data_IF_302707378638
#
_entry.id   IF_302707378638
#
_cell.length_a   1.000
_cell.length_b   1.000
_cell.length_c   1.000
_cell.angle_alpha   90.00
_cell.angle_beta   90.00
_cell.angle_gamma   90.00
#
_symmetry.space_group_name_H-M   'P 1'
#
loop_
_entity.id
_entity.type
_entity.pdbx_description
1 polymer ?
#
# COMPACT_ATOMS: atom_id res chain seq x y z
N UNK A 1 -48.83 -38.92 17.99
CA UNK A 1 -47.40 -39.49 17.57
C UNK A 1 -46.48 -38.69 18.35
N UNK A 2 -45.18 -39.53 18.29
CA UNK A 2 -44.57 -38.87 19.35
C UNK A 2 -43.55 -38.08 19.35
N UNK A 3 -42.83 -37.16 20.16
CA UNK A 3 -41.83 -36.10 20.01
C UNK A 3 -40.56 -37.01 20.46
N UNK A 4 -39.55 -36.99 19.77
CA UNK A 4 -38.15 -37.85 20.01
C UNK A 4 -37.15 -37.16 19.98
N UNK A 5 -36.70 -36.71 21.51
CA UNK A 5 -35.86 -35.48 22.35
C UNK A 5 -34.62 -35.86 22.13
N UNK A 6 -33.58 -35.54 21.69
CA UNK A 6 -32.37 -36.48 21.88
C UNK A 6 -31.41 -35.15 22.35
N UNK A 7 -30.97 -35.89 23.63
CA UNK A 7 -30.18 -35.05 24.67
C UNK A 7 -29.07 -36.02 24.91
N UNK A 8 -27.89 -35.41 24.14
CA UNK A 8 -26.64 -35.84 24.23
C UNK A 8 -25.57 -35.33 25.32
N UNK A 9 -25.80 -35.67 26.19
CA UNK A 9 -24.66 -35.33 27.48
C UNK A 9 -22.89 -35.49 26.92
N UNK A 10 -23.02 -34.68 26.59
CA UNK A 10 -21.11 -34.24 26.44
C UNK A 10 -20.67 -34.48 28.29
N UNK A 11 -19.61 -35.70 28.47
CA UNK A 11 -18.91 -35.96 29.57
C UNK A 11 -17.75 -35.10 29.57
N UNK A 12 -17.84 -33.66 30.23
CA UNK A 12 -16.86 -32.86 30.64
C UNK A 12 -15.88 -33.71 31.80
N UNK A 13 -14.64 -33.84 31.23
CA UNK A 13 -13.33 -34.56 32.22
C UNK A 13 -12.30 -33.77 32.36
N UNK A 14 -12.87 -33.40 33.80
CA UNK A 14 -12.37 -31.86 34.59
C UNK A 14 -10.97 -32.84 34.73
N UNK A 15 -9.67 -32.26 34.29
CA UNK A 15 -8.26 -32.51 35.21
C UNK A 15 -7.74 -32.09 35.48
N UNK A 16 -7.91 -31.98 36.96
CA UNK A 16 -6.87 -31.10 37.74
C UNK A 16 -5.42 -31.18 37.72
N UNK A 17 -5.07 -30.05 37.02
CA UNK A 17 -3.38 -29.96 36.88
C UNK A 17 -2.95 -29.26 38.36
N UNK A 18 -1.90 -29.65 38.62
CA UNK A 18 -1.42 -29.72 39.73
C UNK A 18 -0.24 -28.22 39.80
N UNK A 19 -0.88 -27.38 40.47
CA UNK A 19 0.00 -26.61 40.74
C UNK A 19 1.66 -27.12 41.41
N UNK A 20 2.57 -26.21 40.03
CA UNK A 20 3.55 -26.07 40.88
C UNK A 20 4.84 -24.85 39.99
N UNK A 21 4.27 -23.87 40.85
CA UNK A 21 5.21 -22.65 41.09
C UNK A 21 6.65 -22.74 41.14
N UNK A 22 7.61 -22.56 40.79
CA UNK A 22 9.00 -22.71 40.90
C UNK A 22 9.36 -21.34 40.20
N UNK A 23 10.05 -20.21 41.26
CA UNK A 23 10.60 -18.73 40.87
C UNK A 23 11.43 -18.85 39.08
N UNK A 24 11.67 -17.69 38.51
CA UNK A 24 12.41 -17.20 38.11
C UNK A 24 11.74 -15.77 37.72
N UNK A 25 12.57 -14.82 38.65
CA UNK A 25 11.95 -13.44 38.39
C UNK A 25 13.04 -12.77 37.06
N UNK A 26 12.74 -13.05 36.19
CA UNK A 26 13.16 -12.25 34.88
C UNK A 26 11.83 -11.17 34.20
N UNK A 27 11.67 -9.74 34.55
CA UNK A 27 11.35 -8.77 34.23
C UNK A 27 12.26 -7.96 33.33
N UNK A 28 12.26 -9.09 32.43
CA UNK A 28 12.45 -8.30 30.51
C UNK A 28 11.33 -7.72 30.46
N UNK A 29 11.35 -6.51 30.42
CA UNK A 29 10.37 -5.72 30.15
C UNK A 29 10.56 -5.46 28.37
N UNK A 30 10.09 -6.45 27.97
CA UNK A 30 10.10 -6.90 26.04
C UNK A 30 9.31 -6.15 25.83
N UNK A 31 9.40 -4.39 25.86
CA UNK A 31 8.33 -3.93 24.65
C UNK A 31 9.03 -4.89 23.55
N UNK A 32 7.67 -5.81 23.35
CA UNK A 32 8.14 -6.09 21.41
C UNK A 32 6.96 -4.56 21.14
N UNK A 33 7.88 -3.61 20.42
CA UNK A 33 7.31 -2.88 20.00
C UNK A 33 6.80 -3.62 18.54
N UNK A 34 5.72 -4.22 18.24
CA UNK A 34 5.48 -4.87 16.70
C UNK A 34 5.22 -3.35 16.34
N UNK A 35 7.10 -3.29 15.52
CA UNK A 35 6.97 -2.15 14.44
C UNK A 35 5.74 -2.87 13.75
N UNK A 36 4.90 -1.83 13.72
CA UNK A 36 4.10 -1.74 12.36
C UNK A 36 4.39 -1.56 11.00
N UNK A 37 5.68 -2.40 10.69
CA UNK A 37 6.80 -2.47 9.89
C UNK A 37 6.22 -1.60 8.48
N UNK A 38 6.06 -0.28 8.30
CA UNK A 38 5.69 0.48 7.03
C UNK A 38 6.23 -0.58 6.14
N UNK A 39 5.54 -1.75 5.31
CA UNK A 39 5.74 -2.05 3.97
C UNK A 39 7.00 -1.61 3.41
N UNK A 40 7.61 -2.22 2.62
CA UNK A 40 8.60 -1.00 1.74
C UNK A 40 7.81 -0.84 0.31
N UNK A 41 7.72 0.98 0.37
CA UNK A 41 7.43 1.30 -0.82
C UNK A 41 7.97 0.87 -2.05
N UNK A 42 6.89 0.88 -2.88
CA UNK A 42 7.05 0.16 -4.16
C UNK A 42 6.50 1.11 -5.26
N UNK A 43 7.21 1.21 -6.29
CA UNK A 43 7.45 1.81 -7.74
C UNK A 43 6.07 0.95 -8.22
N UNK A 44 5.12 1.52 -9.12
CA UNK A 44 4.33 0.97 -9.76
C UNK A 44 3.50 1.42 -10.78
N UNK A 45 3.52 0.77 -12.05
CA UNK A 45 2.93 2.01 -13.27
C UNK A 45 1.65 1.14 -13.41
N UNK A 46 0.86 2.56 -13.47
CA UNK A 46 -1.08 2.32 -13.57
C UNK A 46 -1.18 3.41 -14.07
N UNK A 47 -1.72 2.85 -15.71
CA UNK A 47 -2.17 3.72 -16.71
C UNK A 47 -1.23 4.52 -16.96
N UNK A 48 -0.09 4.27 -17.29
CA UNK A 48 1.54 4.28 -17.64
C UNK A 48 2.09 5.98 -16.70
N UNK A 49 1.40 6.17 -15.47
CA UNK A 49 1.80 7.03 -14.39
C UNK A 49 2.82 6.24 -13.55
N UNK A 50 3.79 6.49 -13.03
CA UNK A 50 4.48 6.03 -11.83
C UNK A 50 4.42 5.92 -10.61
N UNK A 51 3.29 5.00 -9.60
CA UNK A 51 3.20 5.75 -8.17
C UNK A 51 4.03 4.68 -7.19
N UNK A 52 4.63 5.79 -5.96
CA UNK A 52 5.07 5.49 -4.98
C UNK A 52 3.93 4.68 -3.79
N UNK A 53 3.57 3.41 -4.17
CA UNK A 53 2.82 2.66 -2.98
C UNK A 53 3.19 2.23 -1.76
N UNK A 54 2.56 2.63 -0.79
CA UNK A 54 2.77 2.30 0.65
C UNK A 54 1.15 1.69 1.06
N UNK A 55 1.25 1.13 2.26
CA UNK A 55 0.27 0.69 3.04
C UNK A 55 0.21 1.60 4.40
N UNK A 56 -0.56 1.44 4.88
CA UNK A 56 -1.36 2.29 6.28
C UNK A 56 -2.75 1.12 6.99
N UNK A 57 -1.87 1.05 8.29
CA UNK A 57 -3.20 0.54 8.83
C UNK A 57 -4.02 1.53 9.97
N UNK A 58 -5.32 1.52 9.33
CA UNK A 58 -6.14 2.77 10.11
C UNK A 58 -7.70 2.39 9.56
N UNK A 59 -8.42 3.30 10.27
CA UNK A 59 -9.87 3.06 9.98
C UNK A 59 -10.21 4.68 8.84
N UNK A 60 -11.19 3.78 8.19
CA UNK A 60 -11.87 5.44 7.76
C UNK A 60 -12.69 6.49 8.70
N UNK A 61 -13.21 5.96 9.68
CA UNK A 61 -13.54 7.04 10.57
C UNK A 61 -12.61 8.11 11.02
N UNK A 62 -11.16 7.62 11.74
CA UNK A 62 -10.82 8.00 11.76
C UNK A 62 -9.68 9.19 11.39
N UNK A 63 -8.94 8.14 9.88
CA UNK A 63 -8.58 8.85 9.10
C UNK A 63 -9.07 9.63 7.89
N UNK A 64 -10.37 9.76 7.90
CA UNK A 64 -11.26 10.67 6.63
C UNK A 64 -10.17 11.28 5.61
N UNK A 65 -9.45 12.40 6.29
CA UNK A 65 -8.03 12.97 5.39
C UNK A 65 -7.75 12.68 4.21
N UNK A 66 -7.28 10.92 4.18
CA UNK A 66 -6.63 10.12 3.36
C UNK A 66 -7.24 9.79 2.68
N UNK A 67 -8.51 9.63 2.52
CA UNK A 67 -9.55 8.66 1.74
C UNK A 67 -10.16 10.00 1.24
N UNK A 68 -9.36 10.73 0.32
CA UNK A 68 -9.74 11.73 -0.61
C UNK A 68 -8.85 11.38 -1.52
N UNK A 69 -8.61 12.42 -2.80
CA UNK A 69 -8.14 12.27 -4.14
C UNK A 69 -6.49 13.63 -3.55
N UNK A 70 -5.67 13.29 -4.49
CA UNK A 70 -4.26 13.84 -4.06
C UNK A 70 -4.91 15.47 -4.06
N UNK A 71 -5.81 16.10 -4.93
CA UNK A 71 -6.30 17.20 -5.07
C UNK A 71 -6.92 18.13 -4.00
N UNK A 72 -7.24 17.39 -3.24
CA UNK A 72 -7.94 17.51 -1.84
C UNK A 72 -7.47 17.13 -0.73
N UNK A 73 -6.22 16.73 -0.60
CA UNK A 73 -4.94 16.47 0.17
C UNK A 73 -4.93 15.25 0.73
N UNK A 74 -5.77 13.72 -0.12
CA UNK A 74 -5.71 13.04 0.37
C UNK A 74 -4.67 12.01 0.00
N UNK A 75 -4.64 10.63 0.00
CA UNK A 75 -3.65 9.90 -0.57
C UNK A 75 -4.13 8.68 -1.53
N UNK A 76 -5.21 9.03 -1.72
CA UNK A 76 -5.67 7.98 -2.80
C UNK A 76 -5.88 8.52 -3.94
N UNK A 77 -5.12 8.29 -4.81
CA UNK A 77 -5.21 9.40 -6.16
C UNK A 77 -6.63 8.56 -7.12
N UNK A 78 -6.98 7.11 -6.96
CA UNK A 78 -8.33 6.37 -7.07
C UNK A 78 -9.19 6.84 -6.74
N UNK A 79 -9.67 7.17 -5.43
CA UNK A 79 -10.49 7.80 -4.70
C UNK A 79 -11.78 8.53 -5.88
N UNK A 80 -13.22 8.26 -5.35
CA UNK A 80 -14.36 8.33 -6.65
C UNK A 80 -14.22 7.74 -7.99
N UNK A 81 -13.02 6.46 -8.14
CA UNK A 81 -13.35 5.90 -9.19
C UNK A 81 -12.90 4.41 -8.79
N UNK A 82 -13.68 3.93 -9.02
CA UNK A 82 -13.88 1.99 -8.53
C UNK A 82 -12.95 1.15 -9.66
N UNK A 83 -12.80 1.14 -11.05
CA UNK A 83 -12.07 1.04 -12.19
C UNK A 83 -10.44 1.54 -11.97
N UNK A 84 -10.21 2.50 -11.58
CA UNK A 84 -8.63 3.12 -11.18
C UNK A 84 -8.19 1.94 -10.16
N UNK A 85 -9.36 2.07 -8.67
CA UNK A 85 -8.90 1.21 -7.70
C UNK A 85 -8.35 -0.35 -7.86
N UNK A 86 -9.39 -0.64 -8.89
CA UNK A 86 -9.09 -2.13 -9.60
C UNK A 86 -8.19 -2.30 -10.21
N UNK A 87 -6.99 -1.32 -10.88
CA UNK A 87 -6.30 -1.19 -11.68
C UNK A 87 -5.26 -1.24 -10.91
N UNK A 88 -5.02 -1.18 -9.91
CA UNK A 88 -4.20 -0.58 -8.72
C UNK A 88 -4.34 -1.95 -7.99
N UNK A 89 -5.29 -2.54 -7.25
CA UNK A 89 -5.33 -4.07 -7.10
C UNK A 89 -4.72 -4.65 -7.56
N UNK A 90 -5.04 -4.89 -8.77
CA UNK A 90 -4.75 -5.87 -10.14
C UNK A 90 -3.21 -5.74 -10.15
N UNK A 91 -2.48 -4.38 -10.58
CA UNK A 91 -0.95 -3.64 -10.59
C UNK A 91 -0.32 -4.49 -9.21
N UNK A 92 -0.35 -4.10 -8.25
CA UNK A 92 0.32 -4.50 -7.16
C UNK A 92 0.07 -5.92 -6.21
N UNK A 93 -1.24 -6.62 -6.60
CA UNK A 93 -1.75 -8.04 -6.35
C UNK A 93 -0.84 -8.34 -5.06
N UNK A 94 0.31 -8.89 -4.73
CA UNK A 94 0.99 -9.60 -3.57
C UNK A 94 1.80 -8.62 -3.16
N UNK A 95 2.51 -7.92 -4.29
CA UNK A 95 3.49 -7.05 -3.91
C UNK A 95 4.32 -5.99 -2.81
N UNK A 96 2.46 -6.06 -2.28
CA UNK A 96 2.70 -5.22 -0.92
C UNK A 96 2.64 -6.13 0.46
N UNK A 97 3.22 -7.55 0.06
CA UNK A 97 2.57 -8.61 0.81
C UNK A 97 1.40 -8.71 0.88
N UNK A 98 1.18 -9.54 1.94
CA UNK A 98 -0.44 -9.87 2.10
C UNK A 98 -1.03 -10.02 3.66
N UNK A 99 -1.27 -8.68 4.22
CA UNK A 99 -1.30 -7.81 5.33
C UNK A 99 -2.92 -8.52 6.22
N UNK A 100 -3.75 -9.36 5.45
CA UNK A 100 -4.92 -10.14 5.95
C UNK A 100 -4.53 -11.73 5.97
N UNK A 101 -4.24 -11.97 7.57
CA UNK A 101 -3.95 -13.46 7.34
C UNK A 101 -2.50 -13.90 6.29
N UNK A 102 -2.62 -13.69 5.48
CA UNK A 102 -1.26 -14.15 4.48
C UNK A 102 -2.23 -14.36 3.08
N UNK A 103 -3.27 -13.79 3.47
CA UNK A 103 -4.41 -14.60 2.62
C UNK A 103 -4.54 -13.21 0.84
N UNK A 104 -4.63 -12.30 1.65
CA UNK A 104 -5.24 -10.65 0.72
C UNK A 104 -4.22 -9.77 1.15
N UNK A 105 -4.55 -9.46 -0.09
CA UNK A 105 -3.72 -7.88 -0.65
C UNK A 105 -4.69 -6.91 0.29
N UNK A 106 -3.59 -5.43 0.51
CA UNK A 106 -3.55 -4.33 0.64
C UNK A 106 -5.06 -3.90 0.67
N UNK A 107 -5.94 -3.03 0.86
CA UNK A 107 -7.28 -2.83 0.58
C UNK A 107 -7.50 -1.48 -0.10
N UNK A 108 -7.64 -1.33 -1.59
CA UNK A 108 -7.57 -0.54 -2.03
C UNK A 108 -9.19 0.80 -2.56
N UNK A 109 -9.45 1.18 -1.18
CA UNK A 109 -10.42 2.20 -0.49
C UNK A 109 -11.06 2.66 -2.24
N UNK A 110 -12.07 2.89 -2.87
CA UNK A 110 -12.37 3.39 -3.41
C UNK A 110 -13.72 4.86 -3.08
N UNK A 111 -14.44 4.37 -2.77
CA UNK A 111 -15.88 5.31 -2.11
C UNK A 111 -16.63 4.72 -0.77
N UNK A 112 -17.12 5.89 -0.26
CA UNK A 112 -17.52 5.85 0.95
C UNK A 112 -18.76 5.83 1.26
N UNK A 113 -19.99 4.72 1.58
CA UNK A 113 -21.02 4.69 1.62
C UNK A 113 -21.44 4.58 3.06
N UNK A 114 -21.90 5.97 3.52
CA UNK A 114 -22.47 6.10 4.88
C UNK A 114 -21.34 5.72 5.51
N UNK A 115 -21.51 4.72 6.49
CA UNK A 115 -20.16 4.17 7.42
C UNK A 115 -19.15 2.54 6.96
N UNK A 116 -20.06 3.12 5.51
CA UNK A 116 -18.76 1.46 4.78
C UNK A 116 -17.67 2.11 3.92
N UNK A 117 -17.10 1.64 3.27
CA UNK A 117 -16.29 1.72 2.54
C UNK A 117 -16.23 0.55 1.31
N UNK A 118 -16.19 0.87 0.37
CA UNK A 118 -16.06 0.33 -0.92
C UNK A 118 -14.52 0.26 -0.84
N UNK A 119 -14.23 -1.04 -1.34
CA UNK A 119 -12.74 -1.80 -1.34
C UNK A 119 -12.12 -2.71 -2.71
N UNK A 120 -11.32 -2.93 -3.15
CA UNK A 120 -10.69 -3.69 -3.98
C UNK A 120 -9.42 -4.17 -3.46
N UNK A 121 -9.69 -5.10 -3.61
CA UNK A 121 -8.19 -5.85 -3.08
C UNK A 121 -8.05 -7.32 -4.09
N UNK A 122 -7.03 -7.90 -3.67
CA UNK A 122 -6.42 -9.38 -4.58
C UNK A 122 -6.51 -10.54 -3.42
N UNK A 123 -7.15 -11.34 -3.67
CA UNK A 123 -7.17 -12.77 -3.08
C UNK A 123 -6.84 -13.73 -3.69
N UNK A 124 -5.73 -13.67 -4.94
CA UNK A 124 -5.64 -15.07 -5.87
C UNK A 124 -6.49 -14.55 -7.02
N UNK A 125 -8.09 -14.08 -7.43
CA UNK A 125 -8.28 -12.95 -8.13
C UNK A 125 -8.70 -11.49 -7.67
N UNK A 126 -8.98 -10.47 -8.43
CA UNK A 126 -9.60 -9.33 -8.23
C UNK A 126 -11.08 -9.28 -7.62
N UNK A 127 -11.26 -8.93 -6.59
CA UNK A 127 -12.11 -8.80 -5.96
C UNK A 127 -12.63 -7.22 -4.83
N UNK A 128 -14.17 -7.25 -4.90
CA UNK A 128 -14.95 -5.91 -4.75
C UNK A 128 -15.89 -6.35 -3.37
N UNK A 129 -15.47 -5.27 -2.13
CA UNK A 129 -16.62 -5.17 -1.35
C UNK A 129 -16.69 -4.17 -0.51
N UNK A 130 -18.16 -3.81 0.34
CA UNK A 130 -18.35 -3.42 1.18
C UNK A 130 -17.48 -3.51 2.88
N UNK A 131 -16.58 -2.93 3.23
CA UNK A 131 -16.12 -3.31 4.23
C UNK A 131 -16.38 -2.29 5.31
N UNK A 132 -16.69 -2.05 6.76
CA UNK A 132 -17.08 -1.38 7.53
C UNK A 132 -15.78 -0.25 7.85
N UNK A 133 -16.04 1.03 8.12
CA UNK A 133 -14.99 2.00 7.69
C UNK A 133 -14.77 2.54 9.66
N UNK A 134 -15.45 1.62 10.05
CA UNK A 134 -14.96 1.82 12.03
C UNK A 134 -13.93 0.94 12.27
N UNK A 135 -14.04 -0.42 11.21
CA UNK A 135 -13.18 -1.53 11.61
C UNK A 135 -11.43 -1.08 11.06
N UNK A 136 -10.33 -1.34 11.51
CA UNK A 136 -9.17 -0.92 11.68
C UNK A 136 -8.82 -2.36 10.06
N UNK A 137 -8.45 -1.57 8.84
CA UNK A 137 -7.84 -2.16 7.78
C UNK A 137 -6.31 -1.82 7.48
N UNK A 138 -5.65 -2.29 6.93
CA UNK A 138 -4.90 -2.15 5.89
C UNK A 138 -5.00 -1.59 4.46
N UNK A 139 -5.10 -0.69 4.88
CA UNK A 139 -5.30 0.26 3.31
C UNK A 139 -3.95 0.92 2.42
N UNK A 140 -4.15 0.73 1.07
CA UNK A 140 -3.47 1.24 0.17
C UNK A 140 -2.89 2.63 -0.01
N UNK A 141 -1.87 3.59 0.27
CA UNK A 141 -2.49 5.00 -0.56
C UNK A 141 -1.01 5.08 -1.67
N UNK A 142 -0.93 5.86 -2.34
CA UNK A 142 0.40 6.19 -3.15
C UNK A 142 0.03 7.44 -3.50
N UNK A 143 1.07 8.09 -3.84
CA UNK A 143 2.31 9.05 -4.34
C UNK A 143 2.34 8.93 -5.70
N UNK A 144 2.04 9.73 -6.09
CA UNK A 144 2.67 10.18 -7.78
C UNK A 144 4.23 10.40 -7.74
N UNK A 145 5.39 9.31 -8.10
CA UNK A 145 6.41 9.94 -8.45
C UNK A 145 6.53 10.85 -9.75
N UNK A 146 6.94 11.89 -9.32
CA UNK A 146 7.84 12.58 -10.17
C UNK A 146 8.74 12.34 -11.13
N UNK A 147 8.50 11.79 -12.40
CA UNK A 147 9.78 11.56 -13.58
C UNK A 147 10.11 12.44 -13.71
N UNK A 148 11.27 12.51 -13.26
CA UNK A 148 12.57 13.71 -13.59
C UNK A 148 12.50 14.63 -15.09
N UNK A 149 11.40 15.51 -15.35
CA UNK A 149 11.04 15.86 -16.88
C UNK A 149 12.16 15.83 -17.13
N UNK A 150 12.01 15.52 -18.68
CA UNK A 150 13.10 14.57 -19.89
C UNK A 150 14.16 16.00 -19.73
N UNK A 151 15.17 15.36 -19.32
CA UNK A 151 16.71 16.49 -19.07
C UNK A 151 16.84 16.92 -20.38
N UNK A 152 16.77 18.49 -19.80
CA UNK A 152 16.17 19.67 -20.84
C UNK A 152 16.79 19.26 -21.60
N UNK A 153 16.39 18.91 -22.97
CA UNK A 153 17.05 18.38 -23.99
C UNK A 153 17.46 20.12 -25.23
N UNK A 154 16.95 20.83 -24.30
CA UNK A 154 17.14 22.21 -24.82
C UNK A 154 18.83 22.49 -23.78
N UNK A 155 18.91 21.81 -22.87
CA UNK A 155 20.51 21.85 -22.22
C UNK A 155 21.85 21.68 -23.68
N UNK A 156 21.05 20.01 -24.03
CA UNK A 156 22.07 19.41 -25.08
C UNK A 156 21.86 20.34 -26.72
N UNK A 157 20.62 20.73 -26.79
CA UNK A 157 20.71 21.72 -28.07
C UNK A 157 21.63 22.76 -28.22
N UNK A 158 21.73 23.80 -26.43
CA UNK A 158 22.27 24.55 -26.53
C UNK A 158 24.22 24.08 -26.73
N UNK A 159 24.33 23.07 -25.79
CA UNK A 159 25.61 22.28 -25.99
C UNK A 159 26.19 22.27 -27.27
N UNK A 160 25.40 21.90 -28.13
CA UNK A 160 25.56 21.23 -29.47
C UNK A 160 26.25 22.25 -30.54
N UNK A 161 25.21 23.17 -30.15
CA UNK A 161 25.20 25.01 -31.10
C UNK A 161 27.01 25.35 -30.69
N UNK A 162 27.31 25.59 -29.19
CA UNK A 162 28.57 25.51 -28.70
C UNK A 162 29.66 24.90 -29.22
N UNK A 163 29.35 23.24 -29.21
CA UNK A 163 30.88 22.39 -30.13
C UNK A 163 30.65 23.09 -31.61
N UNK A 164 29.56 23.18 -32.15
CA UNK A 164 29.55 23.59 -33.65
C UNK A 164 30.56 25.02 -33.72
N UNK A 165 30.47 25.99 -32.64
CA UNK A 165 31.24 27.09 -32.71
C UNK A 165 32.81 27.25 -32.19
N UNK A 166 32.89 26.24 -31.33
CA UNK A 166 34.11 25.99 -30.95
C UNK A 166 35.11 25.38 -32.32
N UNK A 167 34.50 24.30 -32.98
CA UNK A 167 34.96 23.60 -34.12
C UNK A 167 35.25 24.63 -34.95
N UNK A 168 34.70 25.37 -35.35
CA UNK A 168 35.28 26.62 -36.56
C UNK A 168 36.22 27.49 -35.94
N UNK A 169 36.34 27.70 -34.69
CA UNK A 169 37.31 28.64 -34.39
C UNK A 169 38.79 28.16 -34.21
N UNK A 170 38.96 26.56 -33.76
CA UNK A 170 40.48 26.20 -34.11
C UNK A 170 40.52 25.80 -35.59
N UNK A 171 39.55 25.25 -36.50
CA UNK A 171 40.47 25.05 -37.94
C UNK A 171 40.63 26.27 -38.55
N UNK A 172 40.27 27.31 -37.83
CA UNK A 172 40.52 28.96 -38.94
C UNK A 172 41.86 29.50 -38.22
N UNK A 173 42.74 28.93 -37.40
CA UNK A 173 44.12 29.60 -36.66
C UNK A 173 45.05 29.03 -37.83
N UNK A 174 45.56 30.04 -38.74
CA UNK A 174 46.69 29.31 -39.50
C UNK A 174 48.13 29.32 -38.30
N UNK A 175 48.52 28.03 -38.70
CA UNK A 175 50.01 27.65 -38.05
C UNK A 175 50.89 28.27 -38.23
N UNK A 176 51.37 28.68 -37.44
CA UNK A 176 52.62 29.72 -37.54
C UNK A 176 53.92 28.91 -37.15
N UNK A 177 54.52 28.38 -38.46
CA UNK A 177 55.61 27.79 -38.82
C UNK A 177 57.11 28.66 -38.59
#
# INVERSE_FOLDING_TARGET
>A
MSLVSISAQIKLSIMKTKRLALFSAFAALTTTWVDAGSVSAAIFTVGGQQYDITTFAGTYTTDTAKFNTASNGGSMPWWGNPTLADDFATTVKESLGLPFFGVYGPFFADEASGVSVSVSYWSGTLESNLVSGSASWTYAQARLVEVPGPLPLLGAAAAFNMSRRLRRRINSQPYKL
#
